data_IF_624831253367
#
_entry.id   IF_624831253367
#
_cell.length_a   1.000
_cell.length_b   1.000
_cell.length_c   1.000
_cell.angle_alpha   90.00
_cell.angle_beta   90.00
_cell.angle_gamma   90.00
#
_symmetry.space_group_name_H-M   'P 1'
#
loop_
_entity.id
_entity.type
_entity.pdbx_description
1 polymer ?
#
# COMPACT_ATOMS: atom_id res chain seq x y z
N UNK A 1 -2.86 -14.04 1.42
CA UNK A 1 -1.87 -14.37 0.24
C UNK A 1 -0.59 -13.46 0.78
N UNK A 2 0.93 -13.81 0.67
CA UNK A 2 1.80 -13.30 0.74
C UNK A 2 2.51 -13.02 -0.62
N UNK A 3 3.36 -12.17 -0.98
CA UNK A 3 4.33 -11.63 -1.41
C UNK A 3 5.47 -12.38 -1.19
N UNK A 4 6.90 -12.97 -2.09
CA UNK A 4 7.99 -13.52 -2.28
C UNK A 4 9.04 -12.58 -3.08
N UNK A 5 10.08 -12.36 -2.77
CA UNK A 5 10.73 -11.31 -3.44
C UNK A 5 12.35 -12.15 -3.21
N UNK A 6 12.95 -12.50 -4.40
CA UNK A 6 14.18 -13.19 -4.73
C UNK A 6 15.31 -11.84 -5.06
N UNK A 7 16.41 -11.93 -4.81
CA UNK A 7 17.44 -10.74 -5.06
C UNK A 7 18.39 -11.82 -6.20
N UNK A 8 18.37 -11.57 -7.61
CA UNK A 8 19.41 -11.89 -8.49
C UNK A 8 20.58 -11.31 -8.73
N UNK A 9 20.50 -9.42 -7.88
CA UNK A 9 21.83 -8.81 -8.02
C UNK A 9 21.30 -7.57 -7.42
N UNK A 10 22.40 -7.37 -6.46
CA UNK A 10 22.32 -6.05 -5.77
C UNK A 10 23.39 -5.61 -5.35
N UNK A 11 23.31 -4.07 -4.96
CA UNK A 11 24.37 -3.08 -4.99
C UNK A 11 25.47 -3.44 -4.07
N UNK A 12 26.49 -3.14 -3.71
CA UNK A 12 27.72 -2.70 -2.76
C UNK A 12 27.27 -2.57 -1.58
N UNK A 13 26.55 -1.96 -1.91
CA UNK A 13 25.85 -1.09 -0.43
C UNK A 13 24.47 -0.06 -1.02
N UNK A 14 23.40 -0.02 0.23
CA UNK A 14 22.29 -0.14 0.13
C UNK A 14 21.17 -1.17 -0.36
N UNK A 15 20.10 -0.50 -1.00
CA UNK A 15 19.23 -1.73 -1.79
C UNK A 15 18.51 -2.26 -0.61
N UNK A 16 18.35 -1.78 0.56
CA UNK A 16 17.27 -2.29 1.43
C UNK A 16 16.01 -1.97 1.17
N UNK A 17 15.23 -3.31 1.75
CA UNK A 17 13.22 -3.36 1.48
C UNK A 17 13.01 -3.26 3.13
N UNK A 18 12.49 -1.51 3.06
CA UNK A 18 11.86 -1.87 4.54
C UNK A 18 10.31 -2.45 4.74
N UNK A 19 10.15 -3.07 5.47
CA UNK A 19 8.41 -3.17 5.97
C UNK A 19 7.64 -2.24 7.28
N UNK A 20 7.11 -1.93 7.08
CA UNK A 20 5.95 -1.58 8.63
C UNK A 20 4.55 -2.66 8.97
N UNK A 21 4.37 -2.80 10.33
CA UNK A 21 2.67 -3.54 10.54
C UNK A 21 2.01 -2.58 10.25
N UNK A 22 0.74 -2.49 9.71
CA UNK A 22 -0.35 -1.73 9.57
C UNK A 22 -1.05 -2.07 10.54
N UNK A 23 -0.82 -3.50 10.93
CA UNK A 23 -1.64 -3.72 12.24
C UNK A 23 -1.14 -2.68 13.71
N UNK A 24 0.17 -2.79 13.46
CA UNK A 24 1.00 -2.20 14.93
C UNK A 24 0.56 -0.76 14.48
N UNK A 25 0.62 -0.27 12.82
CA UNK A 25 0.11 1.39 13.44
C UNK A 25 -1.18 1.63 13.35
N UNK A 26 -2.35 0.81 13.14
CA UNK A 26 -3.90 0.90 13.97
C UNK A 26 -3.68 1.14 15.45
N UNK A 27 -2.94 -0.20 16.00
CA UNK A 27 -3.24 -0.21 17.21
C UNK A 27 -2.67 1.38 18.14
N UNK A 28 -1.16 1.94 17.97
CA UNK A 28 -0.83 2.78 18.21
C UNK A 28 -1.85 4.12 18.18
N UNK A 29 -2.71 3.78 17.24
CA UNK A 29 -3.87 5.00 17.07
C UNK A 29 -4.36 5.34 18.32
N UNK A 30 -4.70 6.74 18.62
CA UNK A 30 -5.05 7.15 20.24
C UNK A 30 -6.92 6.87 19.95
N UNK A 31 -7.59 6.49 21.21
CA UNK A 31 -9.33 6.20 20.51
C UNK A 31 -9.87 7.32 19.37
N UNK A 32 -9.81 8.23 20.01
CA UNK A 32 -10.17 9.55 19.18
C UNK A 32 -9.76 9.38 17.42
N UNK A 33 -9.00 8.99 16.74
CA UNK A 33 -8.35 8.39 15.63
C UNK A 33 -9.04 7.40 15.13
N UNK A 34 -9.02 6.38 15.76
CA UNK A 34 -9.82 5.39 15.87
C UNK A 34 -10.96 5.24 15.25
N UNK A 35 -11.77 6.00 16.07
CA UNK A 35 -13.18 6.26 16.03
C UNK A 35 -13.69 7.31 14.55
N UNK A 36 -12.47 8.51 14.97
CA UNK A 36 -12.56 9.58 13.54
C UNK A 36 -12.11 8.32 12.01
N UNK A 37 -11.33 8.03 11.96
CA UNK A 37 -11.34 6.95 10.82
C UNK A 37 -12.00 6.16 10.31
N UNK A 38 -12.88 5.56 11.33
CA UNK A 38 -13.52 4.59 11.25
C UNK A 38 -15.27 4.78 10.73
N UNK A 39 -14.97 4.08 9.58
CA UNK A 39 -16.24 3.96 8.38
C UNK A 39 -15.82 5.33 7.22
N UNK A 40 -14.52 5.66 7.07
CA UNK A 40 -13.79 6.59 6.09
C UNK A 40 -13.40 5.86 4.81
N UNK A 41 -13.28 6.62 4.17
CA UNK A 41 -12.75 4.93 2.62
C UNK A 41 -11.73 6.09 2.14
N UNK A 42 -11.08 5.48 1.38
CA UNK A 42 -9.55 5.94 0.82
C UNK A 42 -9.49 5.45 -1.02
N UNK A 43 -9.42 6.08 -2.02
CA UNK A 43 -9.02 6.39 -3.17
C UNK A 43 -7.87 6.10 -3.50
N UNK A 44 -7.46 5.07 -3.71
CA UNK A 44 -5.90 4.53 -4.24
C UNK A 44 -5.93 4.90 -5.89
N UNK A 45 -5.02 5.95 -6.45
CA UNK A 45 -5.21 5.87 -7.37
C UNK A 45 -3.01 5.78 -7.94
N UNK A 46 -3.11 4.87 -8.76
CA UNK A 46 -1.78 4.43 -9.18
C UNK A 46 -1.52 5.50 -10.60
N UNK A 47 -2.19 6.19 -11.34
CA UNK A 47 -1.68 7.11 -12.55
C UNK A 47 -0.78 7.84 -11.66
N UNK A 48 -0.60 9.04 -10.80
CA UNK A 48 0.49 9.59 -10.70
C UNK A 48 1.32 9.04 -10.46
N UNK A 49 1.79 8.29 -9.83
CA UNK A 49 3.20 7.53 -9.30
C UNK A 49 3.77 7.02 -10.60
N UNK A 50 2.95 6.29 -11.86
CA UNK A 50 3.25 5.56 -12.90
C UNK A 50 4.15 7.01 -13.76
N UNK A 51 2.86 7.80 -14.13
CA UNK A 51 3.83 9.12 -14.55
C UNK A 51 4.69 9.52 -14.31
N UNK A 52 4.46 9.97 -12.79
CA UNK A 52 5.72 10.63 -12.23
C UNK A 52 7.15 9.77 -12.67
N UNK A 53 7.51 8.49 -12.41
CA UNK A 53 8.80 7.60 -12.06
C UNK A 53 8.98 7.51 -13.83
N UNK A 54 8.07 7.67 -15.07
CA UNK A 54 8.28 7.34 -16.38
C UNK A 54 9.27 5.75 -16.69
N UNK A 55 8.86 4.97 -15.29
CA UNK A 55 9.43 3.85 -15.20
C UNK A 55 8.71 2.59 -16.29
N UNK A 56 7.87 2.76 -17.31
CA UNK A 56 7.57 2.27 -18.33
C UNK A 56 8.02 2.45 -19.69
N UNK A 57 9.14 1.70 -19.59
CA UNK A 57 10.02 1.82 -21.22
C UNK A 57 9.13 1.88 -22.18
N UNK A 58 8.69 2.56 -22.97
CA UNK A 58 8.22 2.68 -24.41
C UNK A 58 6.88 1.51 -24.66
N UNK A 59 6.00 1.82 -24.56
CA UNK A 59 5.04 1.40 -24.82
C UNK A 59 3.97 2.56 -25.22
N UNK A 60 4.01 2.97 -26.00
CA UNK A 60 2.85 4.07 -26.94
C UNK A 60 1.21 3.27 -26.55
N UNK A 61 1.11 3.01 -25.82
CA UNK A 61 -0.33 2.47 -25.29
C UNK A 61 -0.84 3.02 -23.99
N UNK A 62 -2.10 4.19 -23.81
CA UNK A 62 -2.15 4.57 -22.87
C UNK A 62 -2.96 3.44 -21.63
N UNK A 63 -2.28 2.97 -21.21
CA UNK A 63 -2.28 2.80 -19.72
C UNK A 63 -3.27 3.22 -18.61
N UNK A 64 -4.28 2.93 -18.87
CA UNK A 64 -5.74 2.82 -17.74
C UNK A 64 -5.26 2.23 -16.05
N UNK A 65 -4.99 3.49 -15.46
CA UNK A 65 -4.84 2.90 -14.35
C UNK A 65 -5.69 2.98 -13.32
N UNK A 66 -6.16 1.37 -12.54
CA UNK A 66 -7.54 1.28 -11.77
C UNK A 66 -7.90 2.38 -10.96
N UNK A 67 -8.70 3.02 -9.98
CA UNK A 67 -9.04 3.52 -9.01
C UNK A 67 -9.63 3.00 -8.46
N UNK A 68 -8.91 2.77 -7.01
CA UNK A 68 -9.89 1.43 -6.08
C UNK A 68 -9.71 2.49 -4.91
N UNK A 69 -11.29 2.27 -4.17
CA UNK A 69 -12.05 2.69 -3.47
C UNK A 69 -11.89 1.80 -2.20
N UNK A 70 -11.41 1.94 -1.06
CA UNK A 70 -11.05 0.71 0.01
C UNK A 70 -11.66 1.80 1.24
N UNK A 71 -11.65 0.92 2.41
CA UNK A 71 -11.99 1.35 3.73
C UNK A 71 -10.54 1.69 4.55
N UNK A 72 -10.68 3.15 5.39
CA UNK A 72 -9.34 3.01 5.92
C UNK A 72 -8.90 2.22 6.52
N UNK A 73 -9.37 1.61 7.30
CA UNK A 73 -9.66 0.59 8.29
C UNK A 73 -10.28 -0.53 7.99
N UNK A 74 -9.42 -1.50 7.47
CA UNK A 74 -9.93 -3.13 7.34
C UNK A 74 -9.49 -4.07 8.22
N UNK A 75 -10.50 -4.83 7.86
CA UNK A 75 -10.48 -6.53 8.97
C UNK A 75 -9.94 -7.20 8.31
N UNK A 76 -9.30 -8.10 8.53
CA UNK A 76 -7.80 -8.85 7.99
C UNK A 76 -9.42 -9.95 7.69
N UNK A 77 -9.24 -10.84 6.70
CA UNK A 77 -11.01 -11.95 6.39
C UNK A 77 -10.25 -13.25 7.26
N UNK A 78 -9.14 -13.37 7.49
CA UNK A 78 -9.02 -14.41 7.83
C UNK A 78 -8.73 -14.51 9.58
N UNK A 79 -7.84 -13.18 10.04
CA UNK A 79 -7.38 -13.04 11.26
C UNK A 79 -8.64 -12.17 12.29
N UNK A 80 -9.30 -11.80 11.33
CA UNK A 80 -10.29 -10.86 11.99
C UNK A 80 -9.68 -9.19 13.01
N UNK A 81 -7.70 -9.31 12.38
CA UNK A 81 -7.41 -8.18 12.84
C UNK A 81 -7.63 -6.72 11.98
N UNK A 82 -7.94 -5.64 12.52
CA UNK A 82 -7.83 -4.21 11.82
C UNK A 82 -6.64 -3.78 11.94
N UNK A 83 -6.51 -3.29 10.73
CA UNK A 83 -5.37 -2.35 10.46
C UNK A 83 -6.08 -1.39 9.31
N UNK A 84 -4.60 -0.32 9.03
CA UNK A 84 -4.72 0.73 8.37
C UNK A 84 -4.62 0.57 6.94
N UNK A 85 -5.24 0.81 5.90
CA UNK A 85 -5.14 0.44 4.73
C UNK A 85 -4.14 1.54 3.55
#
# INVERSE_FOLDING_TARGET
>A
MGSILNLKIVPPVGGDTLFASMYAAYHALSAPMKKYLSGLTAIHDGAPNCTRTNRLISDETPKTFPRAEHPVIRTHPVTGRQATT
#
